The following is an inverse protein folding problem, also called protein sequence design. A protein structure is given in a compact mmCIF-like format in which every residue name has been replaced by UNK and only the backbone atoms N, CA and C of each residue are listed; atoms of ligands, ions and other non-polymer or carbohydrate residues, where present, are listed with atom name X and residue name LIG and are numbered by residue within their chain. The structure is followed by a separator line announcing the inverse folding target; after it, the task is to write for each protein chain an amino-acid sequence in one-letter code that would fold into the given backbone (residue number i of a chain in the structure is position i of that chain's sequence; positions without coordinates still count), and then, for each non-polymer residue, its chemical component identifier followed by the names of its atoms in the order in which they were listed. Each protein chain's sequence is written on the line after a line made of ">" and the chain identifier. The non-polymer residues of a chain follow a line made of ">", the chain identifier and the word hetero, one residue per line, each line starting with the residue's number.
data_IF_842070016382
#
_entry.id   IF_842070016382
#
_cell.length_a   1.000
_cell.length_b   1.000
_cell.length_c   1.000
_cell.angle_alpha   90.00
_cell.angle_beta   90.00
_cell.angle_gamma   90.00
#
_symmetry.space_group_name_H-M   'P 1'
#
loop_
_entity.id
_entity.type
_entity.pdbx_description
1 polymer ?
#
# COMPACT_ATOMS: atom_id res chain seq x y z
N UNK A 1 5.95 8.45 -25.16
CA UNK A 1 7.51 9.18 -25.79
C UNK A 1 8.39 7.52 -24.49
N UNK A 2 8.85 7.33 -25.08
CA UNK A 2 10.20 6.27 -24.73
C UNK A 2 11.48 7.30 -24.39
N UNK A 3 11.89 7.36 -22.91
CA UNK A 3 12.72 7.86 -22.17
C UNK A 3 13.99 7.69 -22.91
N UNK A 4 14.46 8.83 -23.04
CA UNK A 4 15.91 9.17 -24.29
C UNK A 4 16.83 8.24 -23.05
N UNK A 5 16.90 7.06 -23.12
CA UNK A 5 17.74 6.13 -23.17
C UNK A 5 19.28 6.55 -23.36
N UNK A 6 20.41 7.20 -23.07
CA UNK A 6 21.54 7.60 -23.13
C UNK A 6 22.28 6.14 -23.20
N UNK A 7 23.70 5.89 -23.96
CA UNK A 7 24.55 4.72 -23.57
C UNK A 7 25.10 4.64 -22.40
N UNK A 8 24.55 6.16 -21.81
CA UNK A 8 26.11 6.11 -20.82
C UNK A 8 24.96 5.85 -19.43
N UNK A 9 24.67 4.99 -19.21
CA UNK A 9 23.75 4.40 -17.73
C UNK A 9 23.38 5.45 -16.84
N UNK A 10 23.73 5.08 -15.36
CA UNK A 10 23.56 5.88 -14.43
C UNK A 10 24.63 6.89 -14.13
N UNK A 11 24.38 7.70 -14.15
CA UNK A 11 25.10 9.18 -14.47
C UNK A 11 25.35 9.45 -12.78
N UNK A 12 24.52 9.58 -11.52
CA UNK A 12 25.12 9.58 -10.25
C UNK A 12 24.43 8.67 -9.59
N UNK A 13 25.43 8.24 -8.61
CA UNK A 13 24.83 7.48 -7.57
C UNK A 13 24.95 7.92 -6.59
N UNK A 14 23.98 7.69 -5.28
CA UNK A 14 23.87 7.93 -3.80
C UNK A 14 23.35 6.65 -2.80
N UNK A 15 23.85 6.75 -1.67
CA UNK A 15 23.58 5.65 -0.77
C UNK A 15 22.59 6.67 0.66
N UNK A 16 21.74 6.20 0.96
CA UNK A 16 21.00 6.54 2.20
C UNK A 16 21.32 5.65 3.14
N UNK A 17 22.37 6.55 4.21
CA UNK A 17 22.45 5.59 5.49
C UNK A 17 22.18 6.26 6.73
N UNK A 18 21.63 5.42 7.33
CA UNK A 18 21.70 6.11 9.08
C UNK A 18 22.36 6.33 9.75
N UNK A 19 22.07 7.67 10.63
CA UNK A 19 23.14 8.10 11.37
C UNK A 19 23.63 7.55 12.93
N UNK A 20 24.89 7.65 12.95
CA UNK A 20 24.52 6.63 14.20
C UNK A 20 23.63 7.05 15.52
N UNK A 21 23.15 6.14 16.52
CA UNK A 21 21.92 6.54 17.38
C UNK A 21 20.29 6.60 16.79
N UNK A 22 20.48 6.09 15.85
CA UNK A 22 18.89 6.39 15.03
C UNK A 22 18.46 4.50 14.26
N UNK A 23 19.43 4.08 14.55
CA UNK A 23 19.60 1.98 13.94
C UNK A 23 18.20 1.96 14.42
N UNK A 24 17.95 1.66 15.29
CA UNK A 24 16.35 0.89 15.88
C UNK A 24 15.38 2.02 15.31
N UNK A 25 15.45 3.13 15.34
CA UNK A 25 14.06 3.61 13.96
C UNK A 25 14.11 3.64 12.99
N UNK A 26 15.32 3.63 12.06
CA UNK A 26 15.54 3.53 10.33
C UNK A 26 16.18 2.12 9.89
N UNK A 27 15.45 1.06 9.90
CA UNK A 27 15.63 -0.35 8.93
C UNK A 27 15.99 0.21 7.68
N UNK A 28 16.19 -1.00 6.99
CA UNK A 28 16.12 -1.15 5.68
C UNK A 28 14.90 -0.69 4.76
N UNK A 29 13.64 -1.30 5.62
CA UNK A 29 12.53 -1.00 4.86
C UNK A 29 12.04 0.56 5.12
N UNK A 30 12.45 1.04 6.03
CA UNK A 30 11.70 2.73 6.34
C UNK A 30 12.96 3.24 5.49
N UNK A 31 14.05 2.98 5.35
CA UNK A 31 15.01 4.02 4.63
C UNK A 31 14.75 3.74 3.21
N UNK A 32 14.39 2.53 2.38
CA UNK A 32 13.30 2.33 1.42
C UNK A 32 12.51 3.37 1.22
N UNK A 33 11.61 3.20 1.97
CA UNK A 33 10.05 3.36 2.15
C UNK A 33 10.17 5.48 1.84
N UNK A 34 11.85 5.92 2.73
CA UNK A 34 12.05 7.63 2.41
C UNK A 34 12.19 7.81 1.20
N UNK A 35 13.31 6.81 0.87
CA UNK A 35 13.84 6.49 -1.05
C UNK A 35 12.72 7.03 -1.80
N UNK A 36 11.58 6.00 -2.25
CA UNK A 36 10.36 6.18 -3.18
C UNK A 36 9.32 7.71 -2.84
N UNK A 37 8.94 7.52 -1.62
CA UNK A 37 8.12 8.31 -1.14
C UNK A 37 8.44 9.72 -0.92
N UNK A 38 9.42 10.15 -0.56
CA UNK A 38 10.43 11.67 0.04
C UNK A 38 10.93 11.96 -1.04
N UNK A 39 12.25 11.32 -1.08
CA UNK A 39 13.94 11.26 -2.20
C UNK A 39 13.16 11.54 -3.68
N UNK A 40 13.00 10.32 -4.02
CA UNK A 40 12.26 10.05 -5.21
C UNK A 40 11.67 11.21 -5.65
N UNK A 41 10.53 11.56 -4.97
CA UNK A 41 9.57 12.54 -5.78
C UNK A 41 9.88 14.03 -5.92
N UNK A 42 10.77 14.27 -4.93
CA UNK A 42 11.19 15.58 -4.68
C UNK A 42 12.03 15.43 -5.61
N UNK A 43 13.03 14.44 -5.93
CA UNK A 43 14.57 14.56 -7.03
C UNK A 43 13.65 15.07 -8.21
N UNK A 44 12.53 14.14 -8.65
CA UNK A 44 11.81 13.87 -10.04
C UNK A 44 11.34 15.05 -10.79
N UNK A 45 11.13 16.17 -9.75
CA UNK A 45 10.96 17.69 -10.35
C UNK A 45 11.84 18.37 -10.67
N UNK A 46 13.51 17.77 -10.24
CA UNK A 46 14.17 19.09 -10.36
C UNK A 46 14.66 18.61 -12.26
N UNK A 47 14.93 20.15 -13.30
CA UNK A 47 15.25 20.23 -14.46
C UNK A 47 16.67 19.56 -14.91
N UNK A 48 16.80 18.42 -15.63
CA UNK A 48 17.49 17.10 -16.34
C UNK A 48 17.65 16.45 -15.93
N UNK A 49 16.81 15.83 -14.57
CA UNK A 49 16.28 14.40 -13.81
C UNK A 49 15.60 13.97 -14.58
N UNK A 50 16.10 12.45 -15.34
CA UNK A 50 14.39 11.50 -16.45
C UNK A 50 14.46 10.65 -15.89
N UNK A 51 15.00 9.74 -14.35
CA UNK A 51 14.89 8.78 -14.06
C UNK A 51 15.66 8.77 -12.69
N UNK A 52 15.31 7.89 -11.92
CA UNK A 52 15.51 7.89 -10.62
C UNK A 52 15.13 5.86 -9.99
N UNK A 53 15.89 5.75 -10.01
CA UNK A 53 15.75 3.70 -9.85
C UNK A 53 16.33 3.92 -8.37
N UNK A 54 15.72 3.14 -7.35
CA UNK A 54 16.28 2.43 -6.92
C UNK A 54 16.79 1.19 -6.07
N UNK A 55 17.94 0.46 -5.60
CA UNK A 55 18.25 -0.31 -5.24
C UNK A 55 18.51 -0.83 -3.55
N UNK A 56 18.28 -1.92 -2.95
CA UNK A 56 18.41 -2.62 -2.22
C UNK A 56 17.22 -2.24 -1.51
N UNK A 57 17.02 -2.25 -0.08
CA UNK A 57 16.33 -2.16 1.01
C UNK A 57 15.41 -3.10 0.79
N UNK A 58 13.90 -3.02 1.52
CA UNK A 58 12.58 -4.16 1.19
C UNK A 58 11.77 -3.13 1.18
N UNK A 59 10.70 -3.59 0.22
CA UNK A 59 9.72 -2.72 -0.05
C UNK A 59 8.50 -3.21 0.63
N UNK A 60 8.02 -2.43 1.51
CA UNK A 60 6.63 -1.79 2.92
C UNK A 60 5.63 -2.08 2.10
N UNK A 61 5.08 -3.21 2.50
CA UNK A 61 3.84 -3.79 1.76
C UNK A 61 2.64 -4.57 3.27
N UNK A 62 1.58 -4.54 2.95
CA UNK A 62 0.68 -4.93 3.66
C UNK A 62 0.45 -6.35 3.59
N UNK A 63 0.61 -7.10 4.06
CA UNK A 63 0.45 -8.83 4.29
C UNK A 63 -0.50 -9.02 5.33
N UNK A 64 -1.50 -9.59 4.43
CA UNK A 64 -2.53 -10.60 4.94
C UNK A 64 -2.24 -11.92 5.19
N UNK A 65 -1.77 -12.42 6.18
CA UNK A 65 -1.58 -13.92 6.88
C UNK A 65 -2.59 -14.74 7.31
N UNK A 66 -3.49 -15.29 6.36
CA UNK A 66 -4.54 -16.18 6.43
C UNK A 66 -4.72 -17.86 6.81
N UNK A 67 -5.06 -17.91 7.97
CA UNK A 67 -5.64 -19.36 8.86
C UNK A 67 -5.79 -20.08 8.08
N UNK A 68 -5.28 -21.08 7.48
CA UNK A 68 -5.80 -22.03 6.55
C UNK A 68 -7.28 -22.73 7.00
N UNK A 69 -7.26 -22.83 8.50
CA UNK A 69 -7.94 -23.62 9.44
C UNK A 69 -9.31 -22.78 9.79
N UNK A 70 -8.74 -21.43 10.01
CA UNK A 70 -9.93 -19.87 9.95
C UNK A 70 -10.72 -20.46 8.66
N UNK A 71 -10.31 -20.10 7.39
CA UNK A 71 -10.92 -20.68 6.07
C UNK A 71 -11.59 -21.87 5.47
N UNK A 72 -11.70 -22.69 6.27
CA UNK A 72 -12.14 -23.95 6.06
C UNK A 72 -12.92 -23.93 6.85
N UNK A 73 -13.64 -23.52 8.09
CA UNK A 73 -14.20 -23.65 9.20
C UNK A 73 -15.13 -22.77 8.78
N UNK A 74 -14.64 -21.52 8.25
CA UNK A 74 -15.75 -20.28 8.01
C UNK A 74 -16.37 -20.34 6.40
N UNK A 75 -15.80 -22.08 5.75
CA UNK A 75 -15.92 -22.32 4.66
C UNK A 75 -15.93 -20.68 3.69
N UNK A 76 -14.69 -20.06 3.67
CA UNK A 76 -14.15 -18.70 2.85
C UNK A 76 -13.38 -19.52 1.92
N UNK A 77 -13.48 -19.00 0.87
CA UNK A 77 -12.26 -18.48 -0.28
C UNK A 77 -10.87 -18.19 -0.02
N UNK A 78 -9.90 -18.39 -0.99
CA UNK A 78 -8.66 -17.20 -1.02
C UNK A 78 -9.21 -16.41 -1.78
N UNK A 79 -10.13 -16.84 -2.71
CA UNK A 79 -10.48 -15.68 -3.98
C UNK A 79 -11.93 -14.75 -3.69
N UNK A 80 -12.31 -15.20 -2.19
CA UNK A 80 -13.23 -14.28 -2.18
C UNK A 80 -12.72 -13.12 -1.16
N UNK A 81 -11.77 -13.43 0.15
CA UNK A 81 -10.85 -12.86 0.54
C UNK A 81 -9.91 -11.94 -0.77
N UNK A 82 -9.40 -12.22 -1.58
CA UNK A 82 -8.59 -11.03 -2.28
C UNK A 82 -9.77 -10.26 -3.25
N UNK A 83 -10.77 -10.84 -3.39
CA UNK A 83 -11.91 -9.83 -4.02
C UNK A 83 -12.17 -8.63 -2.95
N UNK A 84 -12.34 -9.35 -1.70
CA UNK A 84 -12.40 -8.33 -0.70
C UNK A 84 -11.95 -7.24 -0.65
N UNK A 85 -10.39 -7.78 -0.13
CA UNK A 85 -9.36 -6.85 -0.36
C UNK A 85 -9.44 -5.50 -1.49
N UNK A 86 -9.67 -6.69 -2.48
CA UNK A 86 -9.67 -5.14 -4.03
C UNK A 86 -10.47 -4.48 -4.37
N UNK A 87 -11.52 -4.54 -3.63
CA UNK A 87 -13.22 -3.40 -3.45
C UNK A 87 -12.73 -2.86 -2.35
N UNK A 88 -12.49 -2.93 -1.74
CA UNK A 88 -12.07 -1.83 -0.46
C UNK A 88 -10.83 -1.20 -0.42
N UNK A 89 -10.51 -1.56 -1.52
CA UNK A 89 -9.13 -0.54 -1.55
C UNK A 89 -8.95 0.42 -2.71
N UNK A 90 -10.51 1.31 -2.67
CA UNK A 90 -10.75 2.11 -3.85
C UNK A 90 -11.28 3.27 -3.57
N UNK A 91 -10.68 4.58 -4.06
CA UNK A 91 -11.61 5.43 -3.71
C UNK A 91 -13.39 5.83 -4.88
N UNK A 92 -14.28 6.12 -4.29
CA UNK A 92 -15.28 6.20 -5.26
C UNK A 92 -15.56 7.78 -5.29
N UNK A 93 -15.78 8.23 -6.95
CA UNK A 93 -15.86 9.31 -7.11
C UNK A 93 -18.00 9.33 -6.82
N UNK A 94 -17.99 10.32 -5.80
CA UNK A 94 -19.73 10.53 -5.38
C UNK A 94 -20.11 11.22 -6.47
N UNK A 95 -21.26 11.61 -6.61
CA UNK A 95 -22.40 12.39 -6.87
C UNK A 95 -22.23 13.79 -5.88
N UNK A 96 -23.09 15.08 -6.49
CA UNK A 96 -23.39 16.04 -5.80
C UNK A 96 -25.02 15.93 -5.18
N UNK A 97 -25.01 16.51 -4.20
CA UNK A 97 -26.94 16.35 -3.84
C UNK A 97 -26.68 18.46 -3.80
N UNK A 98 -27.54 18.64 -5.06
CA UNK A 98 -28.45 20.15 -4.33
C UNK A 98 -29.23 20.44 -3.24
N UNK A 99 -28.56 21.60 -2.34
CA UNK A 99 -29.78 21.85 -1.18
C UNK A 99 -29.80 23.37 -1.16
N UNK A 100 -30.91 23.95 -1.71
CA UNK A 100 -31.10 25.43 -0.84
C UNK A 100 -29.91 25.72 -1.76
N UNK A 101 -29.80 26.30 -3.29
CA UNK A 101 -28.29 26.60 -3.48
C UNK A 101 -27.36 26.82 -3.22
N UNK A 102 -27.26 25.34 -2.72
CA UNK A 102 -25.73 24.64 -2.42
C UNK A 102 -25.40 23.52 -2.92
N UNK A 103 -24.45 23.26 -3.63
CA UNK A 103 -23.93 21.88 -3.60
C UNK A 103 -23.12 21.15 -3.09
N UNK A 104 -23.67 19.76 -2.38
CA UNK A 104 -22.49 19.16 -1.67
C UNK A 104 -22.11 17.83 -2.06
N UNK A 105 -20.71 18.33 -2.73
CA UNK A 105 -20.04 17.07 -3.17
C UNK A 105 -20.05 15.57 -2.18
N UNK A 106 -20.39 14.92 -2.70
CA UNK A 106 -19.96 13.18 -1.81
C UNK A 106 -18.84 12.64 -2.52
N UNK A 107 -18.05 12.61 -1.17
CA UNK A 107 -16.58 12.06 -1.60
C UNK A 107 -16.48 10.44 -1.05
N UNK A 108 -16.45 9.48 -1.31
CA UNK A 108 -15.83 8.16 -0.41
C UNK A 108 -14.60 8.41 -0.79
N UNK A 109 -13.92 8.13 0.46
CA UNK A 109 -12.68 7.79 0.86
C UNK A 109 -12.46 6.14 1.20
N UNK A 110 -11.94 5.60 0.20
CA UNK A 110 -12.26 3.97 0.61
C UNK A 110 -10.82 3.45 0.52
N UNK A 111 -9.78 4.52 0.03
CA UNK A 111 -8.00 3.53 0.18
C UNK A 111 -7.92 3.11 2.00
N UNK A 112 -7.41 2.29 1.98
CA UNK A 112 -6.68 1.62 3.17
C UNK A 112 -5.12 2.73 3.47
N UNK A 113 -5.72 2.85 4.98
CA UNK A 113 -4.46 4.00 5.77
C UNK A 113 -3.76 3.40 6.75
N UNK A 114 -3.90 2.10 6.81
CA UNK A 114 -3.41 1.41 8.32
C UNK A 114 -3.86 0.10 8.07
N UNK A 115 -3.18 -0.53 9.07
CA UNK A 115 -3.30 -2.48 9.71
C UNK A 115 -5.04 -2.50 9.97
N UNK A 116 -5.58 -1.57 10.71
CA UNK A 116 -6.92 -1.77 11.67
C UNK A 116 -7.35 -1.48 10.53
N UNK A 117 -7.92 -1.09 9.09
CA UNK A 117 -8.47 -0.74 7.99
C UNK A 117 -8.56 -2.03 7.10
N UNK A 118 -7.75 -2.57 7.24
CA UNK A 118 -7.66 -4.13 6.55
C UNK A 118 -8.33 -4.86 7.36
N UNK A 119 -8.22 -5.05 9.05
CA UNK A 119 -8.59 -6.18 9.45
C UNK A 119 -10.15 -6.36 9.62
N UNK A 120 -10.78 -4.54 9.52
CA UNK A 120 -12.27 -4.13 9.54
C UNK A 120 -12.95 -4.57 7.99
N UNK A 121 -12.27 -5.06 6.85
CA UNK A 121 -12.82 -5.36 6.09
C UNK A 121 -13.66 -6.79 6.16
N UNK A 122 -14.84 -6.25 5.30
CA UNK A 122 -15.81 -7.62 5.81
C UNK A 122 -15.91 -8.38 4.68
N UNK A 123 -15.38 -9.53 4.80
CA UNK A 123 -15.19 -10.93 3.22
C UNK A 123 -16.60 -11.34 2.85
N UNK A 124 -17.25 -11.39 3.71
CA UNK A 124 -18.58 -12.29 3.74
C UNK A 124 -19.74 -11.50 4.79
N UNK A 125 -20.94 -12.26 4.23
CA UNK A 125 -22.07 -12.83 5.97
C UNK A 125 -22.13 -13.91 5.29
N UNK A 126 -22.58 -14.67 6.60
CA UNK A 126 -22.07 -16.14 7.02
C UNK A 126 -23.58 -15.81 7.88
N UNK A 127 -24.96 -15.79 7.71
CA UNK A 127 -26.46 -15.92 8.49
C UNK A 127 -26.37 -14.47 9.74
N UNK A 128 -26.13 -13.96 9.07
CA UNK A 128 -26.57 -12.22 9.52
C UNK A 128 -24.70 -11.93 10.10
N UNK A 129 -23.97 -12.45 10.46
CA UNK A 129 -23.10 -12.47 11.14
C UNK A 129 -21.24 -11.93 9.63
N UNK A 130 -21.07 -10.84 10.23
CA UNK A 130 -20.31 -10.24 8.77
C UNK A 130 -18.41 -11.56 9.69
N UNK A 131 -17.94 -11.61 8.53
CA UNK A 131 -17.03 -11.54 8.51
C UNK A 131 -15.38 -11.43 8.26
N UNK A 132 -14.69 -10.64 9.36
CA UNK A 132 -13.76 -9.42 8.59
C UNK A 132 -12.34 -10.27 8.28
N UNK A 133 -11.50 -9.85 7.68
CA UNK A 133 -10.11 -9.95 7.50
C UNK A 133 -9.12 -10.96 8.66
N UNK A 134 -9.29 -9.76 9.80
CA UNK A 134 -9.05 -9.94 11.05
C UNK A 134 -9.27 -11.06 11.62
N UNK A 135 -10.54 -11.85 10.97
CA UNK A 135 -11.14 -13.07 11.77
C UNK A 135 -10.40 -14.62 10.93
N UNK A 136 -10.21 -13.89 10.17
CA UNK A 136 -9.31 -15.43 9.53
C UNK A 136 -7.98 -15.29 9.17
N UNK A 137 -7.06 -14.13 9.35
CA UNK A 137 -6.20 -14.16 9.46
C UNK A 137 -5.42 -13.10 10.19
N UNK A 138 -3.90 -12.81 10.16
CA UNK A 138 -3.29 -11.48 10.95
C UNK A 138 -2.66 -10.40 10.18
N UNK A 139 -2.98 -9.32 9.57
CA UNK A 139 -2.34 -8.21 8.93
C UNK A 139 -1.14 -7.51 9.82
N UNK A 140 -0.15 -7.43 9.12
CA UNK A 140 1.06 -6.83 9.53
C UNK A 140 1.62 -5.99 7.98
N UNK A 141 2.69 -5.51 8.70
CA UNK A 141 3.78 -5.18 7.89
C UNK A 141 5.01 -6.19 7.35
N UNK A 142 5.09 -6.17 5.87
CA UNK A 142 6.13 -7.09 5.11
C UNK A 142 6.63 -7.04 4.19
N UNK A 143 7.64 -7.41 3.69
CA UNK A 143 8.30 -7.25 2.55
C UNK A 143 8.45 -8.41 1.41
N UNK A 144 7.89 -8.24 0.73
CA UNK A 144 8.16 -9.47 -0.71
C UNK A 144 9.13 -10.49 -0.34
N UNK A 145 8.90 -11.58 -0.47
CA UNK A 145 10.41 -12.67 -0.45
C UNK A 145 10.84 -12.03 -2.54
N UNK A 146 12.03 -12.11 -1.83
CA UNK A 146 13.45 -12.26 -2.55
C UNK A 146 13.54 -13.64 -3.19
N UNK A 147 13.78 -13.69 -4.18
CA UNK A 147 13.59 -14.85 -4.58
C UNK A 147 15.56 -14.97 -5.46
#
# INVERSE_FOLDING_TARGET
>A
MMPITTGLGEIYQYVLKVEPGYEDKYDAMELRTIQDWIVKRQLSGIPGIVEINSFGGYLKQYEVAVDPDALYSLNITIGEVFSALSKNNQNTGGSYIEKVNRAYYIRSEGMIKDVKDIERIVITNRGGIPVHVGDIGKVRFGAPKRF
#
